data_IF_808427794592
#
_entry.id   IF_808427794592
#
_cell.length_a   1.000
_cell.length_b   1.000
_cell.length_c   1.000
_cell.angle_alpha   90.00
_cell.angle_beta   90.00
_cell.angle_gamma   90.00
#
_symmetry.space_group_name_H-M   'P 1'
#
loop_
_entity.id
_entity.type
_entity.pdbx_description
1 polymer ?
#
# COMPACT_ATOMS: atom_id res chain seq x y z
N UNK A 1 33.52 42.88 2.13
CA UNK A 1 33.26 40.85 2.12
C UNK A 1 31.63 41.08 2.22
N UNK A 2 31.04 40.41 0.63
CA UNK A 2 29.53 39.72 0.77
C UNK A 2 29.69 38.81 1.54
N UNK A 3 28.81 39.18 2.76
CA UNK A 3 28.30 38.15 3.54
C UNK A 3 27.80 37.06 3.19
N UNK A 4 27.73 36.01 2.99
CA UNK A 4 26.60 34.86 2.36
C UNK A 4 25.12 35.38 3.12
N UNK A 5 24.29 35.58 2.69
CA UNK A 5 22.71 35.82 2.96
C UNK A 5 22.17 34.87 3.95
N UNK A 6 21.88 34.91 5.41
CA UNK A 6 21.07 34.12 6.44
C UNK A 6 20.30 33.38 5.39
N UNK A 7 20.58 31.93 5.82
CA UNK A 7 19.52 31.21 5.29
C UNK A 7 18.19 31.40 5.75
N UNK A 8 17.70 31.74 6.60
CA UNK A 8 16.13 31.63 7.25
C UNK A 8 15.50 33.40 6.28
N UNK A 9 16.59 34.05 6.62
CA UNK A 9 16.64 35.88 5.97
C UNK A 9 16.25 35.59 4.72
N UNK A 10 17.23 34.67 3.58
CA UNK A 10 16.89 34.30 2.60
C UNK A 10 15.71 33.25 2.13
N UNK A 11 15.18 32.32 2.76
CA UNK A 11 14.17 31.50 2.57
C UNK A 11 12.81 32.38 2.86
N UNK A 12 12.44 33.18 3.67
CA UNK A 12 11.67 34.54 4.00
C UNK A 12 11.28 35.27 3.07
N UNK A 13 12.50 35.82 2.64
CA UNK A 13 12.20 36.60 1.40
C UNK A 13 12.05 36.11 -0.21
N UNK A 14 12.56 35.08 -0.50
CA UNK A 14 12.98 34.61 -1.64
C UNK A 14 12.56 33.50 -1.95
N UNK A 15 13.04 32.35 -0.79
CA UNK A 15 12.73 30.89 -0.88
C UNK A 15 11.56 30.60 -1.23
N UNK A 16 10.49 30.87 0.01
CA UNK A 16 9.31 30.62 -0.14
C UNK A 16 8.26 31.02 -0.99
N UNK A 17 8.77 32.53 -1.92
CA UNK A 17 8.21 33.19 -3.25
C UNK A 17 8.34 32.16 -4.20
N UNK A 18 9.23 31.29 -4.37
CA UNK A 18 9.64 30.27 -5.17
C UNK A 18 9.38 29.10 -4.93
N UNK A 19 8.58 29.05 -4.07
CA UNK A 19 8.35 27.43 -3.98
C UNK A 19 9.46 26.31 -3.07
N UNK A 20 10.09 26.83 -2.50
CA UNK A 20 11.45 26.68 -2.50
C UNK A 20 10.85 25.84 -1.15
N UNK A 21 11.46 24.42 -0.60
CA UNK A 21 11.47 23.78 0.61
C UNK A 21 12.33 24.69 1.84
N UNK A 22 11.42 24.36 3.13
CA UNK A 22 13.00 24.80 4.24
C UNK A 22 13.60 23.35 4.53
N UNK A 23 13.05 22.43 4.38
CA UNK A 23 13.42 21.07 4.65
C UNK A 23 12.83 19.85 3.78
N UNK A 24 13.60 18.46 4.04
CA UNK A 24 13.00 17.62 3.00
C UNK A 24 11.44 16.94 3.73
N UNK A 25 11.16 17.24 4.80
CA UNK A 25 9.70 17.21 5.07
C UNK A 25 8.68 17.94 5.29
N UNK A 26 8.86 18.66 4.62
CA UNK A 26 7.62 20.06 4.24
C UNK A 26 7.88 20.33 3.02
N UNK A 27 6.73 19.99 2.05
CA UNK A 27 6.68 20.57 0.53
C UNK A 27 5.68 21.57 0.79
N UNK A 28 6.43 22.92 0.16
CA UNK A 28 5.61 24.30 -0.24
C UNK A 28 4.83 24.17 -1.11
N UNK A 29 5.13 22.95 -1.94
CA UNK A 29 3.72 23.76 -3.18
C UNK A 29 2.68 22.33 -2.90
N UNK A 30 3.05 21.22 -2.89
CA UNK A 30 1.80 20.62 -2.18
C UNK A 30 1.00 21.08 -1.04
N UNK A 31 1.87 21.89 0.23
CA UNK A 31 0.89 22.56 0.88
C UNK A 31 0.27 23.92 0.71
N UNK A 32 0.66 24.64 -0.43
CA UNK A 32 0.10 25.82 -1.15
C UNK A 32 -1.03 25.03 -2.08
N UNK A 33 -1.07 23.53 -2.41
CA UNK A 33 -2.05 23.65 -3.39
C UNK A 33 -3.44 22.73 -2.22
N UNK A 34 -2.39 22.33 -1.16
CA UNK A 34 -3.79 21.52 -0.56
C UNK A 34 -4.41 22.63 0.34
N UNK A 35 -3.96 23.97 0.55
CA UNK A 35 -4.39 25.22 1.17
C UNK A 35 -4.70 26.61 0.60
N UNK A 36 -5.85 26.25 -0.59
CA UNK A 36 -5.89 27.27 -1.59
C UNK A 36 -5.52 28.66 -0.91
N UNK A 37 -6.41 28.69 0.34
CA UNK A 37 -6.96 30.38 1.04
C UNK A 37 -5.48 30.83 1.38
N UNK A 38 -4.05 29.82 1.75
CA UNK A 38 -2.87 30.27 2.35
C UNK A 38 -2.27 30.66 1.30
N UNK A 39 -2.75 30.36 -0.41
CA UNK A 39 -2.17 30.73 -1.72
C UNK A 39 -2.53 31.75 -2.07
N UNK A 40 -4.00 31.92 -2.16
CA UNK A 40 -4.43 33.11 -2.41
C UNK A 40 -3.87 34.78 -2.13
N UNK A 41 -3.62 34.58 -0.47
CA UNK A 41 -3.41 35.40 0.47
C UNK A 41 -1.86 35.57 -0.19
N UNK A 42 -1.39 34.94 -0.66
CA UNK A 42 0.34 34.96 -0.98
C UNK A 42 1.06 34.59 0.93
N UNK A 43 -0.18 33.99 1.32
CA UNK A 43 1.30 34.03 3.44
C UNK A 43 2.53 32.68 2.83
N UNK A 44 2.94 33.33 3.27
CA UNK A 44 4.34 32.28 3.50
C UNK A 44 3.59 30.87 3.75
N UNK A 45 4.27 29.60 3.16
CA UNK A 45 3.40 28.09 3.44
C UNK A 45 4.20 27.96 4.95
N UNK A 46 5.07 28.25 5.19
CA UNK A 46 6.11 27.66 6.44
C UNK A 46 5.60 28.47 7.41
N UNK A 47 5.43 29.78 7.39
CA UNK A 47 4.94 30.48 8.71
C UNK A 47 3.70 30.69 8.81
N UNK A 48 2.59 29.42 7.93
CA UNK A 48 1.21 29.88 8.01
C UNK A 48 1.09 28.03 9.39
N UNK A 49 1.70 27.53 8.56
CA UNK A 49 2.09 26.00 9.29
C UNK A 49 2.17 26.09 10.55
N UNK A 50 3.55 26.88 10.92
CA UNK A 50 3.86 26.93 12.42
C UNK A 50 3.13 27.95 13.44
N UNK A 51 2.12 29.51 12.56
CA UNK A 51 1.32 29.81 13.40
C UNK A 51 0.02 29.02 13.94
N UNK A 52 -0.58 28.37 12.50
CA UNK A 52 -2.41 28.10 12.43
C UNK A 52 -1.98 26.13 12.03
N UNK A 53 -1.31 26.02 11.03
CA UNK A 53 -1.68 24.55 10.07
C UNK A 53 -1.35 23.41 11.01
N UNK A 54 0.17 23.36 11.86
CA UNK A 54 -0.25 22.51 12.54
C UNK A 54 -1.20 21.88 13.54
N UNK A 55 -1.58 23.36 14.40
CA UNK A 55 -3.23 22.98 15.32
C UNK A 55 -4.73 22.55 14.54
N UNK A 56 -4.51 23.18 13.05
CA UNK A 56 -5.35 22.47 12.15
C UNK A 56 -5.17 21.60 11.66
N UNK A 57 -4.20 20.94 12.13
CA UNK A 57 -3.84 19.52 11.71
C UNK A 57 -3.98 18.76 10.17
N UNK A 58 -3.26 20.31 9.69
CA UNK A 58 -2.68 20.35 7.87
C UNK A 58 -1.74 19.26 7.73
N UNK A 59 -1.44 18.64 6.13
CA UNK A 59 -0.57 18.09 6.43
C UNK A 59 0.64 18.58 5.52
N UNK A 60 1.92 18.90 6.07
CA UNK A 60 3.04 19.45 5.31
C UNK A 60 3.85 18.63 4.08
N UNK A 61 3.13 17.81 4.12
CA UNK A 61 4.23 16.74 3.30
C UNK A 61 3.33 15.64 2.78
N UNK A 62 2.86 15.07 1.41
CA UNK A 62 2.00 13.73 1.22
C UNK A 62 2.21 12.55 2.26
N UNK A 63 3.62 12.23 2.36
CA UNK A 63 3.84 11.32 3.49
C UNK A 63 4.06 11.52 4.65
N UNK A 64 3.33 12.45 5.08
CA UNK A 64 2.75 13.11 6.51
C UNK A 64 1.64 13.35 6.85
N UNK A 65 1.18 12.62 7.69
CA UNK A 65 0.05 13.05 7.99
C UNK A 65 0.14 13.60 9.75
N UNK A 66 -0.91 14.59 9.80
CA UNK A 66 -0.51 15.49 10.85
C UNK A 66 -1.83 14.46 11.85
N UNK A 67 -3.05 14.45 11.35
CA UNK A 67 -4.28 14.02 11.95
C UNK A 67 -3.89 12.59 12.56
N UNK A 68 -3.00 11.53 12.01
CA UNK A 68 -2.85 9.91 12.09
C UNK A 68 -1.58 10.31 13.12
N UNK A 69 -0.55 11.34 12.96
CA UNK A 69 0.38 11.34 13.78
C UNK A 69 0.16 11.78 15.22
N UNK A 70 -1.04 12.68 15.68
CA UNK A 70 -1.02 13.04 16.46
C UNK A 70 -2.25 12.13 17.23
N UNK A 71 -3.25 11.22 16.80
CA UNK A 71 -4.26 10.41 16.77
C UNK A 71 -3.06 8.96 17.16
N UNK A 72 -1.79 8.93 17.12
CA UNK A 72 -1.33 7.54 18.23
C UNK A 72 -0.14 7.96 18.68
N UNK A 73 0.49 9.59 18.61
CA UNK A 73 2.04 9.85 19.19
C UNK A 73 1.38 11.13 19.74
N UNK A 74 -0.19 11.70 19.79
CA UNK A 74 0.07 12.98 20.27
C UNK A 74 -0.22 13.02 22.11
N UNK A 75 -0.29 12.00 22.75
CA UNK A 75 -0.24 11.56 24.19
C UNK A 75 1.16 11.74 24.41
N UNK A 76 2.00 11.68 23.79
CA UNK A 76 3.71 11.74 24.16
C UNK A 76 3.85 12.81 24.10
N UNK A 77 3.31 14.12 23.69
CA UNK A 77 3.65 15.02 23.45
C UNK A 77 2.86 16.83 24.25
N UNK A 78 3.91 17.86 24.47
CA UNK A 78 3.50 18.56 25.27
C UNK A 78 2.50 19.32 24.57
N UNK A 79 1.19 19.84 25.12
CA UNK A 79 0.38 20.87 24.80
C UNK A 79 0.98 21.84 23.96
N UNK A 80 0.30 22.19 22.66
CA UNK A 80 0.69 22.78 21.38
C UNK A 80 2.13 22.23 20.77
N UNK A 81 2.49 21.09 21.43
CA UNK A 81 3.98 20.40 20.40
C UNK A 81 3.27 20.45 18.75
N UNK A 82 4.29 20.60 18.06
CA UNK A 82 4.02 20.83 16.00
C UNK A 82 4.89 19.34 16.01
N UNK A 83 3.67 18.35 15.28
CA UNK A 83 3.84 17.15 15.22
C UNK A 83 4.48 17.26 14.09
N UNK A 84 4.95 17.62 13.20
CA UNK A 84 6.18 17.75 12.13
C UNK A 84 7.45 18.00 13.15
N UNK A 85 7.78 18.47 14.00
CA UNK A 85 8.68 18.89 14.75
C UNK A 85 9.04 17.72 16.10
N UNK A 86 8.23 17.16 16.19
CA UNK A 86 7.85 16.24 17.20
C UNK A 86 8.86 14.78 16.26
N UNK A 87 7.97 15.11 15.33
CA UNK A 87 8.85 13.71 14.18
C UNK A 87 9.92 13.71 14.27
N UNK A 88 10.63 15.28 13.21
CA UNK A 88 11.90 15.60 13.44
C UNK A 88 13.03 15.12 14.19
N UNK A 89 12.11 15.77 15.50
CA UNK A 89 13.25 15.44 16.93
C UNK A 89 13.30 14.16 17.18
N UNK A 90 12.06 13.69 17.02
CA UNK A 90 12.09 11.90 17.97
C UNK A 90 11.74 10.62 16.69
N UNK A 91 11.58 10.85 15.63
CA UNK A 91 11.19 9.87 14.39
C UNK A 91 12.57 9.61 13.96
N UNK A 92 13.67 9.36 14.45
CA UNK A 92 14.81 8.43 14.05
C UNK A 92 14.85 7.35 14.22
N UNK A 93 14.20 6.59 15.58
CA UNK A 93 14.44 5.69 16.29
C UNK A 93 13.50 4.33 15.57
N UNK A 94 12.64 4.78 14.65
CA UNK A 94 11.55 4.05 13.76
C UNK A 94 10.56 3.80 14.77
N UNK A 95 10.09 4.17 15.79
CA UNK A 95 8.96 3.96 16.64
C UNK A 95 7.56 4.86 16.24
N UNK A 96 8.38 6.01 15.77
CA UNK A 96 7.38 6.79 15.21
C UNK A 96 7.00 6.44 13.82
N UNK A 97 5.59 6.38 13.05
CA UNK A 97 4.95 6.03 11.58
C UNK A 97 4.51 8.05 11.40
N UNK A 98 4.96 8.47 10.34
CA UNK A 98 4.40 9.52 9.79
C UNK A 98 3.22 9.84 9.27
N UNK A 99 2.72 8.81 8.68
CA UNK A 99 1.63 8.43 8.21
C UNK A 99 1.18 6.48 8.14
N UNK A 100 -0.20 6.54 7.63
CA UNK A 100 -0.43 4.91 7.57
C UNK A 100 0.31 3.97 6.71
N UNK A 101 1.10 5.14 5.94
CA UNK A 101 1.43 4.21 4.81
C UNK A 101 3.16 3.88 4.62
N UNK A 102 3.97 4.56 5.58
CA UNK A 102 4.85 4.56 5.67
C UNK A 102 5.58 3.92 7.24
N UNK A 103 6.21 2.55 7.08
CA UNK A 103 6.69 2.11 8.31
C UNK A 103 8.15 2.11 8.78
N UNK A 104 8.32 3.18 9.51
CA UNK A 104 9.17 3.74 9.76
C UNK A 104 10.40 2.58 10.56
N UNK A 105 9.65 1.56 11.57
CA UNK A 105 10.48 0.31 12.18
C UNK A 105 10.83 -0.68 10.60
N UNK A 106 9.96 -0.85 10.20
CA UNK A 106 10.36 -1.51 8.87
C UNK A 106 11.58 -1.20 7.69
N UNK A 107 11.34 0.17 7.64
CA UNK A 107 12.28 1.01 6.71
C UNK A 107 13.48 0.65 7.02
N UNK A 108 13.70 1.40 8.74
CA UNK A 108 15.22 0.73 9.38
C UNK A 108 15.13 -0.25 9.57
N UNK A 109 14.77 -1.59 9.68
CA UNK A 109 15.23 -3.15 9.27
C UNK A 109 15.88 -3.26 8.13
N UNK A 110 14.75 -3.06 7.25
CA UNK A 110 14.95 -3.57 5.70
C UNK A 110 16.87 -2.57 5.38
N UNK A 111 17.09 -1.56 6.39
CA UNK A 111 17.90 -0.59 5.45
C UNK A 111 18.78 -0.61 6.81
N UNK A 112 19.53 -1.35 7.08
CA UNK A 112 20.81 -1.33 8.42
C UNK A 112 21.39 -0.21 8.16
N UNK A 113 21.93 0.34 7.11
CA UNK A 113 22.65 1.49 6.96
C UNK A 113 22.55 2.68 7.05
N UNK A 114 21.00 2.69 7.14
CA UNK A 114 20.02 3.98 7.44
C UNK A 114 20.15 4.04 9.28
N UNK A 115 19.65 3.11 9.76
CA UNK A 115 19.60 2.99 10.95
C UNK A 115 20.99 3.04 11.74
N UNK A 116 22.21 2.55 11.50
CA UNK A 116 23.40 2.76 11.57
C UNK A 116 24.14 4.14 11.74
N UNK A 117 23.57 5.46 10.63
CA UNK A 117 23.83 6.65 10.46
C UNK A 117 23.03 7.49 11.49
N UNK A 118 21.75 6.62 12.29
CA UNK A 118 20.85 7.97 12.64
C UNK A 118 19.98 8.96 12.17
N UNK A 119 20.06 8.52 10.53
CA UNK A 119 19.08 9.34 9.38
C UNK A 119 17.59 9.11 10.12
N UNK A 120 16.80 10.30 9.49
CA UNK A 120 15.20 10.42 10.07
C UNK A 120 15.07 9.81 8.68
N UNK A 121 14.00 8.54 8.78
CA UNK A 121 13.88 7.34 7.76
C UNK A 121 13.59 8.05 6.51
N UNK A 122 11.95 8.51 7.10
CA UNK A 122 10.98 9.55 6.11
C UNK A 122 12.07 10.62 5.39
N UNK A 123 13.25 11.10 5.82
CA UNK A 123 14.06 12.30 5.36
C UNK A 123 14.61 11.35 4.29
N UNK A 124 15.47 10.24 4.74
CA UNK A 124 16.14 9.38 3.75
C UNK A 124 15.61 9.19 2.69
N UNK A 125 14.10 8.66 2.59
CA UNK A 125 13.58 7.42 1.64
C UNK A 125 13.28 9.24 0.81
N UNK A 126 12.65 10.25 1.25
CA UNK A 126 12.88 11.18 0.06
C UNK A 126 13.95 10.66 -0.79
N UNK A 127 15.18 11.55 0.13
CA UNK A 127 16.09 11.98 -0.70
C UNK A 127 17.00 11.08 -1.51
N UNK A 128 16.54 9.84 -1.41
CA UNK A 128 17.24 8.55 -1.88
C UNK A 128 16.40 7.53 -2.18
N UNK A 129 15.81 6.89 -0.94
CA UNK A 129 15.04 5.50 -1.06
C UNK A 129 14.42 5.32 -2.27
N UNK A 130 13.37 6.15 -2.51
CA UNK A 130 11.71 6.14 -3.56
C UNK A 130 13.11 6.07 -4.90
N UNK A 131 14.15 6.71 -4.99
CA UNK A 131 14.74 6.63 -6.41
C UNK A 131 15.46 5.03 -6.58
N UNK A 132 15.64 4.58 -5.31
CA UNK A 132 16.58 3.61 -5.06
C UNK A 132 15.39 2.39 -4.68
N UNK A 133 14.31 2.72 -4.95
CA UNK A 133 13.19 1.76 -5.29
C UNK A 133 13.07 0.86 -3.36
N UNK A 134 13.35 1.44 -2.46
CA UNK A 134 13.31 0.93 -1.43
C UNK A 134 11.97 0.80 -0.79
N UNK A 135 11.97 -0.11 -0.36
CA UNK A 135 10.28 -0.61 0.44
C UNK A 135 9.87 1.06 1.40
N UNK A 136 8.88 1.37 1.59
CA UNK A 136 8.42 2.39 2.82
C UNK A 136 7.96 1.25 3.62
N UNK A 137 6.82 0.52 3.79
CA UNK A 137 6.32 -0.53 4.01
C UNK A 137 5.66 -1.76 3.42
N UNK A 138 5.78 -2.99 4.29
CA UNK A 138 5.43 -4.32 3.68
C UNK A 138 4.59 -4.41 2.80
N UNK A 139 3.57 -3.93 2.58
CA UNK A 139 2.59 -3.62 2.15
C UNK A 139 2.65 -2.76 0.32
N UNK A 140 3.57 -2.56 0.41
CA UNK A 140 4.23 -1.09 -0.49
C UNK A 140 5.52 -1.56 -1.33
N UNK A 141 5.14 -2.25 -2.53
CA UNK A 141 6.81 -2.44 -3.13
C UNK A 141 6.82 -1.41 -4.12
N UNK A 142 7.64 -0.67 -4.28
CA UNK A 142 8.47 0.64 -4.89
C UNK A 142 8.86 0.22 -6.10
N UNK A 143 9.69 -1.18 -6.26
CA UNK A 143 9.97 -1.75 -7.36
C UNK A 143 8.48 -2.16 -8.61
N UNK A 144 7.79 -2.59 -8.13
CA UNK A 144 6.14 -2.98 -8.25
C UNK A 144 5.58 -2.18 -9.14
N UNK A 145 5.62 -1.38 -8.45
CA UNK A 145 4.91 -0.17 -8.51
C UNK A 145 5.14 0.96 -9.45
N UNK A 146 6.54 1.15 -9.17
CA UNK A 146 7.30 1.69 -10.25
C UNK A 146 7.34 1.14 -12.12
N UNK A 147 7.32 -0.12 -12.39
CA UNK A 147 7.22 -0.96 -13.39
C UNK A 147 6.07 -1.12 -13.60
N UNK A 148 4.93 -1.28 -13.11
CA UNK A 148 3.64 -1.16 -13.65
C UNK A 148 3.12 0.37 -13.94
N UNK A 149 3.05 1.69 -13.31
CA UNK A 149 2.74 2.70 -13.09
C UNK A 149 3.78 3.68 -13.52
N UNK A 150 5.21 3.40 -13.15
CA UNK A 150 5.56 4.61 -13.40
C UNK A 150 5.90 5.64 -15.12
N UNK A 151 5.60 4.70 -15.90
CA UNK A 151 4.92 5.37 -17.08
C UNK A 151 3.70 6.61 -16.74
N UNK A 152 2.89 6.72 -15.75
CA UNK A 152 1.86 7.53 -15.63
C UNK A 152 2.45 8.72 -14.53
N UNK A 153 3.71 8.42 -14.34
CA UNK A 153 4.17 9.32 -13.00
C UNK A 153 5.20 10.69 -14.05
N UNK A 154 4.65 11.67 -13.51
CA UNK A 154 5.78 13.37 -14.15
C UNK A 154 7.43 12.43 -13.46
N UNK A 155 8.10 12.83 -14.24
CA UNK A 155 9.71 12.56 -13.78
C UNK A 155 9.74 13.38 -12.13
N UNK A 156 10.42 12.49 -11.64
CA UNK A 156 11.08 12.60 -10.37
C UNK A 156 9.44 12.40 -9.05
N UNK A 157 8.86 12.03 -9.36
CA UNK A 157 7.46 11.63 -8.62
C UNK A 157 7.56 10.71 -7.94
N UNK A 158 7.63 10.72 -6.28
CA UNK A 158 7.61 9.62 -5.44
C UNK A 158 6.21 8.82 -5.53
N UNK A 159 7.10 7.36 -5.56
CA UNK A 159 5.58 6.57 -6.12
C UNK A 159 4.86 6.37 -4.97
N UNK A 160 5.40 6.66 -3.48
CA UNK A 160 4.47 6.09 -2.67
C UNK A 160 3.38 7.46 -2.45
N UNK A 161 3.94 8.74 -2.78
CA UNK A 161 3.21 10.06 -2.67
C UNK A 161 2.05 9.71 -3.81
N UNK A 162 2.37 9.59 -5.29
CA UNK A 162 1.14 9.12 -6.46
C UNK A 162 0.37 7.86 -6.15
N UNK A 163 0.60 7.02 -5.33
CA UNK A 163 -0.25 5.85 -4.70
C UNK A 163 -1.49 6.55 -3.89
N UNK A 164 -0.90 7.46 -3.01
CA UNK A 164 -2.02 8.00 -2.01
C UNK A 164 -2.63 8.97 -2.07
N UNK A 165 -2.28 9.81 -3.50
CA UNK A 165 -3.00 10.42 -4.25
C UNK A 165 -3.87 9.94 -5.18
N UNK A 166 -3.71 8.71 -5.74
CA UNK A 166 -4.33 8.17 -6.98
C UNK A 166 -4.48 7.02 -6.79
N UNK A 167 -4.44 6.28 -5.29
CA UNK A 167 -4.74 4.36 -4.96
C UNK A 167 -6.24 4.74 -5.10
N UNK A 168 -7.25 5.73 -4.89
CA UNK A 168 -8.03 5.50 -4.52
C UNK A 168 -9.33 4.72 -4.97
N UNK A 169 -9.13 5.03 -6.44
CA UNK A 169 -10.15 4.70 -7.17
C UNK A 169 -10.04 2.83 -7.70
N UNK A 170 -8.91 2.01 -7.22
CA UNK A 170 -8.92 0.48 -7.29
C UNK A 170 -7.89 0.36 -8.32
N UNK A 171 -7.39 1.44 -9.47
CA UNK A 171 -6.38 1.04 -10.94
C UNK A 171 -5.10 1.13 -10.04
N UNK A 172 -4.29 1.16 -8.99
CA UNK A 172 -3.58 0.50 -8.53
C UNK A 172 -2.97 -0.41 -7.38
N UNK A 173 -2.38 -0.99 -7.73
CA UNK A 173 -2.24 -2.20 -6.42
C UNK A 173 -0.96 -1.51 -6.10
N UNK A 174 -0.31 -1.32 -4.28
CA UNK A 174 0.24 -0.83 -4.12
C UNK A 174 1.42 -1.81 -4.34
N UNK A 175 1.01 -3.26 -4.01
CA UNK A 175 2.14 -4.54 -3.97
C UNK A 175 1.48 -5.47 -4.86
N UNK A 176 2.39 -6.71 -5.53
CA UNK A 176 1.82 -8.03 -6.04
C UNK A 176 0.89 -8.87 -5.22
N UNK A 177 0.13 -8.42 -3.74
CA UNK A 177 -0.02 -9.56 -2.91
C UNK A 177 -1.41 -8.76 -2.26
N UNK A 178 -1.62 -7.31 -2.90
CA UNK A 178 -2.96 -6.59 -2.45
C UNK A 178 -3.37 -5.87 -4.00
N UNK A 179 -4.81 -6.54 -4.29
CA UNK A 179 -5.34 -5.83 -5.46
C UNK A 179 -6.36 -4.85 -4.79
N UNK A 180 -6.05 -4.26 -5.28
CA UNK A 180 -7.39 -2.85 -4.77
C UNK A 180 -8.65 -2.47 -5.49
N UNK A 181 -8.69 -3.00 -6.77
CA UNK A 181 -10.04 -3.48 -7.49
C UNK A 181 -10.70 -4.45 -6.91
N UNK A 182 -10.00 -5.54 -6.15
CA UNK A 182 -10.69 -6.73 -5.72
C UNK A 182 -11.16 -6.40 -4.34
N UNK A 183 -10.32 -5.64 -3.95
CA UNK A 183 -10.59 -5.19 -2.15
C UNK A 183 -11.88 -4.35 -2.23
N UNK A 184 -12.38 -3.32 -3.17
CA UNK A 184 -13.01 -2.36 -3.14
C UNK A 184 -14.44 -3.26 -3.70
N UNK A 185 -14.20 -4.23 -4.69
CA UNK A 185 -15.35 -4.62 -5.50
C UNK A 185 -16.03 -5.75 -3.84
N UNK A 186 -15.12 -6.34 -3.06
CA UNK A 186 -15.89 -7.03 -1.96
C UNK A 186 -16.14 -6.23 -1.02
N UNK A 187 -15.68 -5.05 -0.75
CA UNK A 187 -16.46 -4.27 0.10
C UNK A 187 -16.84 -2.26 -0.24
N UNK A 188 -17.84 -2.71 -0.68
CA UNK A 188 -18.58 -1.79 -1.54
C UNK A 188 -18.60 -0.52 -0.92
N UNK A 189 -19.38 -0.35 0.68
CA UNK A 189 -18.82 0.58 1.36
C UNK A 189 -17.69 1.13 1.64
N UNK A 190 -16.52 0.77 1.00
CA UNK A 190 -15.06 1.11 1.35
C UNK A 190 -14.80 1.57 -0.06
N UNK A 191 -15.31 1.37 -1.38
CA UNK A 191 -15.63 1.78 -2.49
C UNK A 191 -16.90 3.19 -2.08
N UNK A 192 -18.15 2.95 -1.84
CA UNK A 192 -18.60 4.30 -1.64
C UNK A 192 -18.21 5.37 -0.84
N UNK A 193 -17.05 5.20 -0.03
CA UNK A 193 -16.47 6.23 0.70
C UNK A 193 -15.65 6.91 -0.13
N UNK A 194 -15.33 6.32 -1.07
CA UNK A 194 -14.08 6.55 -1.65
C UNK A 194 -12.49 7.19 -1.32
N UNK A 195 -12.53 6.13 0.23
CA UNK A 195 -11.46 5.48 0.97
C UNK A 195 -10.60 4.93 0.43
N UNK A 196 -9.19 5.24 -0.08
CA UNK A 196 -8.15 4.49 -0.53
C UNK A 196 -7.81 2.85 0.78
N UNK A 197 -8.31 2.12 -0.41
CA UNK A 197 -8.31 0.49 -0.45
C UNK A 197 -7.32 -0.23 1.05
N UNK A 198 -5.99 0.68 0.48
CA UNK A 198 -5.20 0.31 1.25
C UNK A 198 -4.73 0.64 2.65
N UNK A 199 -5.07 2.35 2.78
CA UNK A 199 -5.27 2.62 4.22
C UNK A 199 -6.89 2.05 4.87
N UNK A 200 -8.24 1.96 4.53
CA UNK A 200 -8.70 1.00 4.77
C UNK A 200 -8.49 -0.50 5.77
N UNK A 201 -7.72 -1.57 4.85
CA UNK A 201 -6.95 -2.49 5.04
C UNK A 201 -6.49 -2.54 5.95
N UNK A 202 -5.25 -1.49 6.26
CA UNK A 202 -4.36 -1.33 7.25
C UNK A 202 -4.77 -0.99 8.73
N UNK A 203 -5.75 0.13 8.80
CA UNK A 203 -6.42 0.80 9.32
C UNK A 203 -7.50 -0.34 10.03
N UNK A 204 -8.82 -0.90 9.40
CA UNK A 204 -9.53 -2.29 9.72
C UNK A 204 -9.51 -3.15 9.21
N UNK A 205 -9.17 -3.31 7.71
CA UNK A 205 -9.59 -4.99 6.97
C UNK A 205 -9.22 -5.53 7.35
N UNK A 206 -7.45 -5.73 7.78
CA UNK A 206 -6.59 -6.83 8.44
C UNK A 206 -7.63 -7.83 9.40
N UNK A 207 -7.83 -6.47 10.75
CA UNK A 207 -8.42 -6.94 12.01
C UNK A 207 -9.96 -7.52 11.93
N UNK A 208 -10.30 -7.03 10.77
CA UNK A 208 -12.07 -7.48 9.98
C UNK A 208 -11.69 -8.69 9.39
N UNK A 209 -10.57 -9.11 9.24
CA UNK A 209 -10.11 -10.43 8.80
C UNK A 209 -10.56 -10.35 6.63
N UNK A 210 -10.91 -9.17 6.26
CA UNK A 210 -10.80 -9.06 5.23
C UNK A 210 -9.54 -9.72 3.95
N UNK A 211 -10.20 -10.14 2.56
CA UNK A 211 -9.30 -10.69 1.73
C UNK A 211 -9.05 -9.07 1.15
N UNK A 212 -7.45 -9.06 1.13
CA UNK A 212 -6.99 -8.01 0.43
C UNK A 212 -6.03 -8.91 -1.14
N UNK A 213 -6.66 -10.28 -1.56
CA UNK A 213 -6.48 -10.73 -2.42
C UNK A 213 -7.09 -11.79 -2.65
N UNK A 214 -7.68 -12.54 -4.32
CA UNK A 214 -8.68 -13.62 -4.55
C UNK A 214 -7.55 -14.96 -3.40
N UNK A 215 -6.08 -15.49 -3.65
CA UNK A 215 -5.54 -15.90 -3.48
C UNK A 215 -5.01 -15.90 -1.76
N UNK A 216 -5.31 -14.75 -1.21
CA UNK A 216 -5.29 -14.49 0.51
C UNK A 216 -6.34 -14.45 1.11
N UNK A 217 -6.40 -15.41 2.08
CA UNK A 217 -7.83 -15.68 2.96
C UNK A 217 -6.99 -15.42 4.00
N UNK A 218 -7.32 -14.41 4.59
CA UNK A 218 -7.22 -13.30 5.90
C UNK A 218 -7.67 -14.56 6.92
N UNK A 219 -8.59 -14.61 7.01
CA UNK A 219 -9.46 -15.88 7.94
C UNK A 219 -8.77 -16.91 8.08
N UNK A 220 -8.88 -17.70 6.68
CA UNK A 220 -7.70 -19.17 6.80
C UNK A 220 -6.34 -18.66 7.33
N UNK A 221 -5.66 -17.83 6.95
CA UNK A 221 -4.30 -17.79 8.13
C UNK A 221 -4.17 -17.37 9.25
N UNK A 222 -4.97 -16.47 9.46
CA UNK A 222 -5.02 -16.50 11.22
C UNK A 222 -5.41 -17.56 11.86
N UNK A 223 -6.26 -18.13 11.44
CA UNK A 223 -6.67 -19.76 11.95
C UNK A 223 -5.21 -20.95 12.46
N UNK A 224 -4.70 -20.62 11.05
CA UNK A 224 -3.69 -22.09 11.04
C UNK A 224 -2.08 -21.25 11.63
N UNK A 225 -1.90 -19.86 11.52
CA UNK A 225 -0.65 -19.44 11.69
C UNK A 225 -0.68 -18.16 13.30
N UNK A 226 -2.17 -17.49 13.03
CA UNK A 226 -2.07 -16.56 13.96
C UNK A 226 -1.14 -16.28 15.28
N UNK A 227 -1.19 -17.90 15.87
CA UNK A 227 -0.97 -18.62 17.16
C UNK A 227 0.92 -17.98 17.15
N UNK A 228 1.38 -17.50 15.69
CA UNK A 228 2.90 -17.38 15.45
C UNK A 228 3.06 -15.87 15.40
N UNK A 229 1.92 -15.22 15.28
CA UNK A 229 2.11 -13.48 15.53
C UNK A 229 2.34 -12.68 16.52
N UNK A 230 2.89 -12.11 16.33
CA UNK A 230 3.19 -10.56 17.49
C UNK A 230 1.43 -10.36 17.63
N UNK A 231 1.31 -9.49 18.32
CA UNK A 231 -0.08 -8.73 19.03
C UNK A 231 0.00 -7.74 17.68
N UNK A 232 -1.05 -7.92 17.20
CA UNK A 232 -1.33 -6.36 15.77
C UNK A 232 -0.46 -6.83 14.49
N UNK A 233 0.05 -7.73 14.75
CA UNK A 233 0.86 -8.12 13.30
C UNK A 233 -0.38 -7.97 11.78
N UNK A 234 -0.22 -7.31 10.92
CA UNK A 234 -1.47 -7.54 9.71
C UNK A 234 -0.60 -8.54 9.08
N UNK A 235 -1.37 -9.52 9.22
CA UNK A 235 -1.06 -11.18 8.34
C UNK A 235 -0.57 -11.18 7.07
N UNK A 236 -0.84 -10.12 6.09
CA UNK A 236 -0.34 -10.31 4.76
C UNK A 236 1.14 -9.82 4.87
N UNK A 237 1.07 -8.76 6.24
CA UNK A 237 2.38 -8.32 6.02
C UNK A 237 3.76 -9.74 6.28
N UNK A 238 2.74 -10.57 7.21
CA UNK A 238 3.61 -11.86 7.85
C UNK A 238 3.79 -12.76 6.85
N UNK A 239 2.95 -12.50 6.10
CA UNK A 239 2.57 -14.06 4.84
C UNK A 239 4.45 -13.37 4.02
N UNK A 240 4.09 -12.04 3.60
CA UNK A 240 5.09 -11.19 2.38
C UNK A 240 6.24 -11.56 3.06
N UNK A 241 6.76 -12.07 4.27
CA UNK A 241 7.94 -11.76 5.46
C UNK A 241 8.61 -12.89 5.40
N UNK A 242 7.28 -14.08 5.72
CA UNK A 242 7.73 -15.64 6.28
C UNK A 242 7.15 -16.34 5.15
N UNK A 243 6.49 -15.90 4.37
CA UNK A 243 5.83 -17.07 3.20
C UNK A 243 6.42 -17.55 2.02
N UNK A 244 8.30 -17.29 2.21
CA UNK A 244 9.03 -17.60 1.36
C UNK A 244 9.79 -19.34 1.29
N UNK A 245 9.57 -19.56 3.11
CA UNK A 245 9.93 -21.13 2.98
C UNK A 245 8.91 -22.09 3.09
N UNK A 246 7.70 -22.14 2.44
CA UNK A 246 7.02 -22.89 2.01
C UNK A 246 5.57 -23.40 2.87
N UNK A 247 5.92 -23.24 4.12
CA UNK A 247 5.26 -23.39 5.63
C UNK A 247 4.16 -22.34 5.46
N UNK A 248 3.61 -21.20 4.94
CA UNK A 248 2.63 -20.74 5.05
C UNK A 248 1.69 -20.48 3.84
N UNK A 249 0.42 -21.46 3.99
CA UNK A 249 -0.54 -21.28 2.96
C UNK A 249 -1.37 -20.17 2.82
N UNK A 250 -1.56 -19.26 1.76
CA UNK A 250 -2.46 -18.02 1.98
C UNK A 250 -3.70 -18.32 1.67
N UNK A 251 -4.30 -19.21 1.43
CA UNK A 251 -5.63 -19.73 1.55
C UNK A 251 -5.22 -21.14 1.58
N UNK A 252 -6.83 -22.16 1.07
CA UNK A 252 -7.19 -23.23 1.06
C UNK A 252 -6.65 -23.81 -1.11
N UNK A 253 -6.93 -22.97 -1.12
CA UNK A 253 -6.35 -23.18 -3.04
C UNK A 253 -5.03 -23.00 -3.71
N UNK A 254 -4.23 -22.77 -2.72
CA UNK A 254 -2.61 -22.49 -2.86
C UNK A 254 -1.62 -23.15 -1.15
N UNK A 255 -1.23 -24.64 -1.97
CA UNK A 255 -0.39 -25.27 -1.25
C UNK A 255 1.20 -24.39 -1.51
N UNK A 256 1.73 -23.89 -0.93
CA UNK A 256 3.33 -23.40 -0.55
C UNK A 256 4.39 -24.29 -0.95
N UNK A 257 4.11 -25.39 0.23
CA UNK A 257 4.80 -26.22 -0.09
C UNK A 257 5.00 -27.32 -0.82
N UNK A 258 3.75 -27.80 -1.78
CA UNK A 258 3.49 -28.52 -3.15
C UNK A 258 4.12 -27.83 -4.27
N UNK A 259 4.10 -26.44 -4.20
CA UNK A 259 4.08 -25.55 -5.37
C UNK A 259 5.58 -25.78 -5.45
N UNK A 260 6.54 -25.56 -4.20
CA UNK A 260 7.68 -25.35 -4.25
C UNK A 260 8.61 -26.62 -4.65
N UNK A 261 7.83 -27.86 -4.39
CA UNK A 261 8.59 -29.36 -4.42
C UNK A 261 8.09 -29.22 -6.28
N UNK A 262 7.31 -29.19 -6.64
CA UNK A 262 6.66 -29.07 -8.14
C UNK A 262 7.76 -28.08 -9.11
N UNK A 263 8.39 -27.33 -8.41
CA UNK A 263 9.06 -25.98 -8.74
C UNK A 263 10.28 -25.93 -8.32
N UNK A 264 11.32 -26.97 -8.09
CA UNK A 264 12.73 -26.54 -7.29
C UNK A 264 13.16 -25.41 -7.59
N UNK A 265 13.24 -24.67 -9.25
CA UNK A 265 14.02 -23.81 -9.73
C UNK A 265 13.62 -22.16 -8.78
N UNK A 266 12.23 -22.53 -8.04
CA UNK A 266 11.50 -21.26 -7.26
C UNK A 266 11.72 -21.74 -6.37
N UNK A 267 12.21 -22.94 -5.54
CA UNK A 267 12.88 -23.12 -4.30
C UNK A 267 13.63 -22.80 -4.08
N UNK A 268 15.07 -22.53 -4.96
CA UNK A 268 16.26 -22.55 -4.88
C UNK A 268 16.56 -21.46 -5.30
N UNK A 269 15.48 -20.48 -5.89
CA UNK A 269 15.66 -19.06 -5.81
C UNK A 269 15.56 -18.53 -4.56
N UNK A 270 14.88 -18.96 -3.21
CA UNK A 270 14.15 -18.28 -2.20
C UNK A 270 13.25 -17.19 -2.62
N UNK A 271 12.65 -17.23 -3.57
CA UNK A 271 11.29 -16.58 -3.81
C UNK A 271 10.08 -17.26 -3.32
N UNK A 272 9.08 -15.96 -2.84
CA UNK A 272 7.78 -16.39 -2.69
C UNK A 272 6.66 -17.35 -3.43
N UNK A 273 6.66 -18.56 -3.25
CA UNK A 273 5.79 -19.35 -4.31
C UNK A 273 4.33 -19.09 -4.73
N UNK A 274 4.00 -17.91 -3.75
CA UNK A 274 2.90 -17.20 -4.03
C UNK A 274 3.11 -15.86 -5.49
N UNK A 275 4.34 -15.23 -4.86
CA UNK A 275 4.61 -14.29 -5.72
C UNK A 275 4.81 -14.61 -6.89
N UNK A 276 5.87 -15.80 -7.37
CA UNK A 276 6.09 -16.78 -8.69
C UNK A 276 4.92 -17.05 -9.13
N UNK A 277 3.34 -17.63 -8.62
CA UNK A 277 2.81 -18.12 -9.09
C UNK A 277 1.77 -16.63 -9.66
N UNK A 278 1.67 -15.87 -9.43
CA UNK A 278 0.90 -14.86 -9.86
C UNK A 278 1.63 -13.98 -10.83
N UNK A 279 3.32 -13.92 -10.64
CA UNK A 279 3.63 -13.13 -12.00
C UNK A 279 3.77 -13.73 -13.17
N UNK A 280 4.08 -15.47 -12.73
CA UNK A 280 4.70 -16.30 -13.72
C UNK A 280 3.40 -17.45 -13.91
N UNK A 281 3.52 -18.31 -12.99
CA UNK A 281 3.22 -19.25 -12.42
C UNK A 281 2.03 -19.62 -13.10
N UNK A 282 1.00 -18.97 -13.38
CA UNK A 282 -0.63 -19.00 -14.26
C UNK A 282 -0.30 -18.95 -15.55
N UNK A 283 1.02 -18.43 -15.76
CA UNK A 283 1.06 -18.05 -17.41
C UNK A 283 1.68 -19.22 -17.93
N UNK A 284 2.72 -19.90 -17.01
CA UNK A 284 3.62 -21.25 -17.65
C UNK A 284 2.29 -22.28 -16.93
N UNK A 285 1.04 -22.32 -16.26
CA UNK A 285 0.20 -23.25 -16.56
C UNK A 285 0.34 -24.37 -14.61
N UNK A 286 1.66 -23.24 -13.99
CA UNK A 286 2.21 -24.50 -12.84
C UNK A 286 0.33 -24.99 -11.89
N UNK A 287 0.63 -26.10 -11.44
CA UNK A 287 -0.20 -26.26 -10.42
C UNK A 287 -0.05 -25.71 -9.48
N UNK A 288 -1.11 -25.10 -8.62
CA UNK A 288 -1.04 -24.02 -7.16
C UNK A 288 -1.25 -24.93 -6.17
N UNK A 289 -1.79 -26.16 -6.51
CA UNK A 289 -2.32 -27.31 -5.20
C UNK A 289 -2.27 -28.66 -6.02
N UNK A 290 -1.84 -29.72 -5.10
CA UNK A 290 -2.18 -30.76 -5.95
C UNK A 290 -3.60 -31.74 -6.53
N UNK A 291 -4.57 -30.87 -5.80
CA UNK A 291 -6.01 -30.99 -6.33
C UNK A 291 -6.28 -29.97 -7.59
N UNK A 292 -5.27 -29.14 -8.12
CA UNK A 292 -5.46 -28.71 -9.03
C UNK A 292 -4.96 -28.77 -10.19
N UNK A 293 -5.37 -29.02 -11.64
CA UNK A 293 -4.61 -28.73 -12.92
C UNK A 293 -4.96 -28.17 -13.85
N UNK A 294 -4.40 -27.01 -14.04
CA UNK A 294 -4.15 -26.10 -14.39
C UNK A 294 -4.44 -26.18 -15.93
N UNK A 295 -3.34 -27.43 -16.81
CA UNK A 295 -3.75 -27.40 -17.77
C UNK A 295 -4.99 -28.27 -18.23
N UNK A 296 -5.39 -29.24 -17.16
CA UNK A 296 -6.89 -29.79 -17.88
C UNK A 296 -7.98 -28.99 -17.43
N UNK A 297 -8.08 -27.49 -16.62
CA UNK A 297 -9.04 -26.81 -16.46
C UNK A 297 -9.15 -25.38 -17.77
N UNK A 298 -7.83 -25.12 -17.91
CA UNK A 298 -7.99 -24.08 -19.28
C UNK A 298 -8.65 -25.02 -20.80
N UNK A 299 -8.06 -26.39 -21.07
CA UNK A 299 -8.48 -27.22 -22.47
C UNK A 299 -9.90 -27.27 -21.66
N UNK A 300 -10.49 -27.37 -20.85
CA UNK A 300 -12.11 -28.04 -20.46
C UNK A 300 -12.64 -26.60 -20.53
N UNK A 301 -12.52 -25.90 -19.48
CA UNK A 301 -13.18 -24.49 -19.40
C UNK A 301 -12.59 -23.06 -19.36
N UNK A 302 -11.07 -22.95 -20.72
CA UNK A 302 -10.83 -21.73 -20.72
C UNK A 302 -11.62 -20.80 -21.47
N UNK A 303 -12.30 -21.21 -22.02
CA UNK A 303 -13.07 -20.36 -22.89
C UNK A 303 -14.16 -19.34 -22.10
N UNK A 304 -14.56 -20.11 -20.68
CA UNK A 304 -15.09 -19.62 -20.20
C UNK A 304 -14.39 -18.53 -18.82
N UNK A 305 -12.84 -18.26 -19.36
CA UNK A 305 -12.18 -17.20 -18.92
C UNK A 305 -12.37 -16.31 -19.65
N UNK A 306 -13.34 -15.04 -19.42
CA UNK A 306 -13.22 -13.67 -20.01
C UNK A 306 -12.82 -12.85 -18.62
N UNK A 307 -12.94 -11.76 -19.22
CA UNK A 307 -12.39 -10.68 -18.21
C UNK A 307 -13.38 -10.55 -17.20
N UNK A 308 -14.43 -10.52 -17.26
CA UNK A 308 -15.55 -10.61 -16.30
C UNK A 308 -15.61 -11.26 -15.40
N UNK A 309 -14.90 -13.19 -15.27
CA UNK A 309 -15.06 -14.39 -14.50
C UNK A 309 -13.58 -14.14 -14.04
N UNK A 310 -12.81 -13.40 -14.70
CA UNK A 310 -11.39 -13.21 -13.91
C UNK A 310 -10.41 -12.19 -13.72
N UNK A 311 -11.04 -11.27 -12.47
CA UNK A 311 -10.57 -9.81 -12.68
C UNK A 311 -9.10 -9.66 -12.10
N UNK A 312 -8.63 -10.81 -11.75
CA UNK A 312 -7.20 -11.02 -10.86
C UNK A 312 -6.36 -12.08 -11.40
N UNK A 313 -6.41 -12.82 -12.28
CA UNK A 313 -5.35 -13.68 -13.14
C UNK A 313 -4.74 -12.23 -14.04
N UNK A 314 -3.63 -11.77 -13.61
CA UNK A 314 -2.94 -10.76 -14.31
C UNK A 314 -2.72 -10.93 -15.53
N UNK A 315 -3.44 -10.37 -16.45
CA UNK A 315 -3.56 -9.64 -17.94
C UNK A 315 -2.84 -10.92 -18.42
N UNK A 316 -3.12 -12.01 -19.18
CA UNK A 316 -2.60 -12.59 -20.38
C UNK A 316 -2.78 -12.06 -21.52
N UNK A 317 -1.63 -10.94 -21.54
CA UNK A 317 -2.08 -9.79 -22.93
C UNK A 317 -0.34 -10.22 -23.68
N UNK A 318 -0.56 -10.48 -25.28
CA UNK A 318 0.51 -11.01 -25.97
C UNK A 318 1.26 -9.96 -25.81
N UNK A 319 1.56 -8.47 -25.48
CA UNK A 319 2.16 -7.70 -25.93
C UNK A 319 3.13 -6.80 -24.97
N UNK A 320 3.53 -7.62 -23.74
CA UNK A 320 4.26 -7.66 -22.48
C UNK A 320 4.32 -5.94 -21.99
N UNK A 321 2.68 -5.41 -21.49
CA UNK A 321 2.72 -4.80 -20.53
C UNK A 321 1.63 -4.73 -20.08
N UNK A 322 1.94 -4.81 -18.61
CA UNK A 322 0.52 -4.14 -17.19
C UNK A 322 -0.25 -2.98 -17.81
N UNK A 323 -1.56 -3.25 -18.65
CA UNK A 323 -2.36 -2.48 -18.04
C UNK A 323 -3.70 -2.69 -17.81
N UNK A 324 -3.52 -2.30 -16.36
CA UNK A 324 -4.92 -2.45 -15.96
C UNK A 324 -6.14 -1.54 -16.26
N UNK A 325 -6.93 -1.73 -17.32
CA UNK A 325 -8.27 -1.20 -18.01
C UNK A 325 -8.84 -2.67 -18.18
N UNK A 326 -10.19 -2.96 -17.39
CA UNK A 326 -11.28 -3.44 -18.24
C UNK A 326 -12.52 -2.37 -18.48
N UNK A 327 -13.65 -2.09 -19.41
CA UNK A 327 -14.27 -1.23 -19.49
C UNK A 327 -15.25 -0.96 -17.83
N UNK A 328 -15.75 0.39 -17.71
CA UNK A 328 -16.71 0.91 -17.26
C UNK A 328 -17.81 0.63 -17.22
N UNK A 329 -18.32 -0.63 -16.92
CA UNK A 329 -19.68 -1.19 -16.58
C UNK A 329 -20.00 -1.83 -15.16
N UNK A 330 -19.73 -1.26 -13.99
CA UNK A 330 -20.58 -2.22 -13.03
C UNK A 330 -21.12 -1.15 -12.22
N UNK A 331 -21.44 0.37 -11.99
CA UNK A 331 -22.96 0.80 -11.37
C UNK A 331 -23.85 0.19 -11.67
N UNK A 332 -24.14 -1.23 -12.42
CA UNK A 332 -25.60 -1.37 -12.45
C UNK A 332 -25.60 -2.86 -12.36
N UNK A 333 -25.55 -3.95 -11.59
CA UNK A 333 -26.38 -4.64 -10.82
C UNK A 333 -26.58 -4.97 -9.36
N UNK A 334 -28.45 -4.44 -8.85
CA UNK A 334 -28.58 -4.63 -8.13
C UNK A 334 -27.99 -6.32 -7.60
N UNK A 335 -27.52 -6.15 -6.11
CA UNK A 335 -27.64 -7.61 -5.65
C UNK A 335 -28.88 -8.20 -5.43
N UNK A 336 -28.73 -9.38 -5.75
CA UNK A 336 -29.79 -10.37 -5.23
C UNK A 336 -29.87 -11.48 -4.66
N UNK A 337 -30.10 -11.67 -3.34
CA UNK A 337 -30.06 -12.48 -2.01
C UNK A 337 -30.01 -13.99 -2.84
N UNK A 338 -29.52 -14.62 -1.76
CA UNK A 338 -30.01 -15.96 -2.88
C UNK A 338 -31.43 -16.21 -2.10
N UNK A 339 -31.40 -17.43 -2.96
CA UNK A 339 -33.16 -18.22 -3.19
C UNK A 339 -33.85 -18.78 -1.84
N UNK A 340 -34.36 -18.23 -1.21
CA UNK A 340 -34.70 -19.25 -0.06
C UNK A 340 -35.47 -20.74 -0.62
N UNK A 341 -34.49 -21.95 -0.14
CA UNK A 341 -35.24 -22.93 -0.48
C UNK A 341 -36.39 -23.28 -0.29
N UNK A 342 -36.82 -23.98 -0.61
CA UNK A 342 -38.79 -24.24 -0.29
C UNK A 342 -38.51 -25.18 0.66
N UNK A 343 -39.41 -24.60 1.44
CA UNK A 343 -40.14 -25.56 2.46
C UNK A 343 -40.43 -27.24 2.05
N UNK A 344 -39.97 -27.76 2.73
CA UNK A 344 -40.89 -29.27 3.62
C UNK A 344 -41.51 -29.90 3.04
N UNK A 345 -41.70 -30.91 2.05
CA UNK A 345 -42.22 -31.83 1.53
C UNK A 345 -42.81 -32.66 3.26
N UNK A 346 -44.20 -32.35 2.96
CA UNK A 346 -44.63 -33.45 4.58
C UNK A 346 -45.22 -34.46 3.98
N UNK A 347 -44.75 -35.68 4.15
CA UNK A 347 -45.28 -37.26 4.26
C UNK A 347 -46.33 -37.47 5.35
N UNK A 348 -47.47 -37.64 5.37
CA UNK A 348 -48.20 -38.10 6.09
C UNK A 348 -49.70 -37.84 5.85
N UNK A 349 -50.59 -38.44 5.00
CA UNK A 349 -51.71 -39.27 4.87
C UNK A 349 -51.86 -39.96 3.69
#
# INVERSE_FOLDING_TARGET
>A
MSGRPDPITHYLAVGSKKGLDPNPLFDSQYYLSENPEVAESGSNPLAHYLAHGARERRNPHPLFDSQYYLEHYGHLLAEDTNPLADFIDNGTNGERNPCLFFDSQYYLSENPEVAESGSNPLAHYLAHGARERRNPHPLFDSQYYLEHYGHLLAEDTNPLADFIDNGTNGERNPCLFFDSQYYLSENPEVAESGSNPLAHYLAHGARERRNPHPLFDSQYYLEHYGHLLAEDTNPLADFIDNGTNGERNPCLFFDSQYFLSENPEVAESGSNPLAHYLAHGARERRNPHPLFDSQYYLEHYGHLLTEDTNPHWLTLWDNGGLQGRHPSFLLTRPYLPPAQTPKTLDWKT
#
